data_IF_560830990588
#
_entry.id   IF_560830990588
#
_cell.length_a   1.000
_cell.length_b   1.000
_cell.length_c   1.000
_cell.angle_alpha   90.00
_cell.angle_beta   90.00
_cell.angle_gamma   90.00
#
_symmetry.space_group_name_H-M   'P 1'
#
loop_
_entity.id
_entity.type
_entity.pdbx_description
1 polymer ?
#
# COMPACT_ATOMS: atom_id res chain seq x y z
N UNK A 1 -48.38 -18.68 -3.45
CA UNK A 1 -48.56 -17.49 -3.32
C UNK A 1 -47.71 -16.74 -2.45
N UNK A 2 -47.23 -17.68 -1.07
CA UNK A 2 -46.43 -17.48 -0.14
C UNK A 2 -44.92 -17.91 -0.53
N UNK A 3 -44.85 -19.10 -1.20
CA UNK A 3 -43.69 -19.43 -1.53
C UNK A 3 -42.99 -18.73 -2.89
N UNK A 4 -43.86 -17.99 -3.86
CA UNK A 4 -43.57 -17.54 -5.06
C UNK A 4 -42.89 -16.14 -4.58
N UNK A 5 -43.70 -15.27 -3.01
CA UNK A 5 -43.22 -13.96 -2.39
C UNK A 5 -41.56 -14.47 -1.88
N UNK A 6 -41.58 -15.48 -1.42
CA UNK A 6 -40.47 -16.24 -0.53
C UNK A 6 -39.22 -16.05 -1.74
N UNK A 7 -39.57 -16.77 -2.39
CA UNK A 7 -38.60 -16.91 -3.60
C UNK A 7 -38.27 -15.64 -4.62
N UNK A 8 -38.96 -15.00 -4.64
CA UNK A 8 -38.74 -13.47 -4.67
C UNK A 8 -37.73 -12.63 -4.26
N UNK A 9 -37.78 -12.45 -2.74
CA UNK A 9 -37.47 -12.26 -1.81
C UNK A 9 -35.85 -12.85 -1.48
N UNK A 10 -35.99 -13.83 -1.63
CA UNK A 10 -34.10 -14.73 -1.88
C UNK A 10 -33.64 -14.32 -3.22
N UNK A 11 -34.19 -14.18 -4.31
CA UNK A 11 -33.63 -13.82 -5.54
C UNK A 11 -33.24 -12.28 -5.12
N UNK A 12 -34.04 -11.58 -5.06
CA UNK A 12 -33.57 -10.05 -4.72
C UNK A 12 -32.59 -9.79 -3.74
N UNK A 13 -32.54 -10.80 -2.72
CA UNK A 13 -31.80 -10.74 -1.41
C UNK A 13 -30.08 -11.03 -1.82
N UNK A 14 -29.89 -12.16 -3.08
CA UNK A 14 -28.80 -12.59 -3.43
C UNK A 14 -28.19 -11.73 -4.68
N UNK A 15 -29.13 -10.78 -5.30
CA UNK A 15 -28.76 -9.79 -6.06
C UNK A 15 -28.17 -8.75 -5.37
N UNK A 16 -29.12 -8.22 -4.16
CA UNK A 16 -28.17 -6.86 -3.80
C UNK A 16 -26.55 -7.64 -3.05
N UNK A 17 -26.82 -8.62 -2.44
CA UNK A 17 -25.28 -9.37 -2.00
C UNK A 17 -24.50 -9.12 -3.30
N UNK A 18 -24.93 -9.83 -4.41
CA UNK A 18 -23.92 -9.95 -5.38
C UNK A 18 -23.39 -8.44 -5.90
N UNK A 19 -24.51 -7.41 -6.09
CA UNK A 19 -23.78 -6.04 -6.20
C UNK A 19 -22.87 -5.81 -4.93
N UNK A 20 -23.51 -5.65 -3.46
CA UNK A 20 -22.33 -5.15 -2.86
C UNK A 20 -21.16 -5.72 -2.86
N UNK A 21 -20.90 -7.24 -2.87
CA UNK A 21 -19.66 -7.65 -2.78
C UNK A 21 -18.73 -7.07 -4.34
N UNK A 22 -19.25 -7.26 -5.37
CA UNK A 22 -18.62 -5.90 -6.52
C UNK A 22 -17.88 -5.05 -6.06
N UNK A 23 -18.60 -4.06 -5.27
CA UNK A 23 -18.55 -2.82 -5.15
C UNK A 23 -17.21 -2.74 -4.04
N UNK A 24 -16.98 -3.59 -3.38
CA UNK A 24 -16.20 -3.62 -2.28
C UNK A 24 -14.88 -3.66 -2.78
N UNK A 25 -13.72 -3.19 -2.59
CA UNK A 25 -12.57 -3.04 -3.01
C UNK A 25 -11.48 -3.94 -1.89
N UNK A 26 -11.41 -3.81 -0.54
CA UNK A 26 -10.70 -4.25 0.23
C UNK A 26 -11.19 -5.85 0.61
N UNK A 27 -9.90 -6.39 0.11
CA UNK A 27 -10.08 -8.03 0.31
C UNK A 27 -10.88 -8.36 1.68
N UNK A 28 -10.03 -7.62 3.38
CA UNK A 28 -10.63 -7.83 4.20
C UNK A 28 -11.96 -7.86 4.46
N UNK A 29 -12.87 -6.43 4.13
CA UNK A 29 -13.81 -5.97 4.29
C UNK A 29 -14.79 -6.97 3.53
N UNK A 30 -14.30 -7.21 2.02
CA UNK A 30 -15.14 -8.38 1.39
C UNK A 30 -15.22 -9.64 2.16
N UNK A 31 -14.51 -10.29 2.87
CA UNK A 31 -14.56 -11.41 3.60
C UNK A 31 -15.39 -11.14 4.49
N UNK A 32 -15.28 -10.49 5.05
CA UNK A 32 -16.37 -10.27 6.33
C UNK A 32 -18.01 -9.71 5.92
N UNK A 33 -17.69 -9.44 4.55
CA UNK A 33 -19.10 -8.72 4.47
C UNK A 33 -19.68 -10.29 3.60
N UNK A 34 -19.05 -11.58 2.82
CA UNK A 34 -19.35 -12.51 2.70
C UNK A 34 -20.35 -13.26 3.68
N UNK A 35 -19.08 -13.26 4.72
CA UNK A 35 -19.87 -14.04 6.03
C UNK A 35 -20.87 -13.36 6.82
N UNK A 36 -21.17 -11.91 6.46
CA UNK A 36 -22.07 -11.11 7.27
C UNK A 36 -23.23 -11.38 6.34
N UNK A 37 -23.71 -11.42 5.35
CA UNK A 37 -24.15 -11.21 4.43
C UNK A 37 -24.99 -13.07 4.28
N UNK A 38 -24.21 -14.10 4.17
CA UNK A 38 -24.55 -15.46 4.35
C UNK A 38 -25.27 -15.61 5.47
N UNK A 39 -24.40 -15.32 6.92
CA UNK A 39 -25.37 -15.58 7.99
C UNK A 39 -26.46 -14.47 8.33
N UNK A 40 -26.89 -13.24 8.23
CA UNK A 40 -27.84 -13.01 7.86
C UNK A 40 -29.08 -13.81 6.74
N UNK A 41 -28.34 -14.24 5.49
CA UNK A 41 -29.36 -14.77 5.20
C UNK A 41 -29.51 -16.29 4.73
N UNK A 42 -29.50 -17.07 6.11
CA UNK A 42 -29.22 -18.63 6.86
C UNK A 42 -29.96 -17.92 8.09
N UNK A 43 -30.48 -16.69 8.79
CA UNK A 43 -30.06 -16.61 10.38
C UNK A 43 -29.12 -17.76 11.09
N UNK A 44 -28.10 -17.53 10.34
CA UNK A 44 -26.87 -18.55 11.22
C UNK A 44 -26.30 -17.62 12.08
N UNK A 45 -26.23 -18.05 13.42
CA UNK A 45 -25.35 -17.55 14.43
C UNK A 45 -23.95 -17.08 14.48
N UNK A 46 -23.60 -18.36 13.74
CA UNK A 46 -21.70 -17.96 13.61
C UNK A 46 -21.37 -18.55 12.25
N UNK A 47 -20.30 -18.11 11.81
CA UNK A 47 -19.79 -18.21 10.34
C UNK A 47 -18.26 -18.13 10.23
N UNK A 48 -17.73 -18.66 9.86
CA UNK A 48 -16.31 -19.19 9.60
C UNK A 48 -15.97 -19.01 7.95
N UNK A 49 -14.87 -18.38 7.32
CA UNK A 49 -14.84 -18.27 6.56
C UNK A 49 -13.00 -18.87 5.99
N UNK A 50 -12.57 -19.88 5.58
CA UNK A 50 -11.39 -19.87 5.33
C UNK A 50 -11.12 -20.43 3.45
N UNK A 51 -9.47 -19.72 3.41
CA UNK A 51 -9.26 -19.59 2.36
C UNK A 51 -7.82 -20.65 2.00
N UNK A 52 -7.83 -21.40 1.17
CA UNK A 52 -7.12 -22.47 0.11
C UNK A 52 -5.48 -21.84 0.51
N UNK A 53 -4.47 -22.54 1.17
CA UNK A 53 -3.46 -22.13 1.20
C UNK A 53 -2.12 -23.54 1.01
N UNK A 54 -2.15 -23.49 -0.27
CA UNK A 54 -1.23 -24.49 -0.67
C UNK A 54 -2.44 -25.72 -0.10
N UNK A 55 -1.51 -26.71 0.96
CA UNK A 55 -2.34 -27.61 1.42
C UNK A 55 -2.94 -27.95 3.25
N UNK A 56 -3.00 -26.55 2.90
CA UNK A 56 -3.86 -26.12 4.69
C UNK A 56 -5.13 -25.50 4.13
N UNK A 57 -6.28 -25.43 5.11
CA UNK A 57 -6.93 -24.23 5.19
C UNK A 57 -6.99 -23.29 6.08
N UNK A 58 -6.12 -21.70 5.87
CA UNK A 58 -6.56 -20.65 6.74
C UNK A 58 -7.49 -20.15 6.90
N UNK A 59 -7.33 -20.10 8.52
CA UNK A 59 -8.94 -19.09 8.36
C UNK A 59 -8.81 -18.27 8.26
N UNK A 60 -9.83 -16.95 7.53
CA UNK A 60 -9.77 -15.87 7.23
C UNK A 60 -10.64 -14.88 8.01
N UNK A 61 -11.80 -15.57 8.32
CA UNK A 61 -12.83 -14.56 9.43
C UNK A 61 -13.84 -15.60 9.88
N UNK A 62 -13.80 -14.93 11.24
CA UNK A 62 -15.16 -15.39 11.98
C UNK A 62 -15.97 -14.39 12.53
N UNK A 63 -16.89 -14.69 12.67
CA UNK A 63 -18.55 -13.66 13.38
C UNK A 63 -18.80 -14.94 14.10
N UNK A 64 -19.64 -14.52 15.01
CA UNK A 64 -20.49 -15.21 16.10
C UNK A 64 -21.23 -14.01 16.95
N UNK A 65 -22.16 -14.24 17.38
CA UNK A 65 -23.22 -13.33 17.41
C UNK A 65 -23.43 -13.34 19.27
N UNK A 66 -23.49 -14.96 19.67
CA UNK A 66 -23.97 -15.45 21.10
C UNK A 66 -22.82 -14.66 21.58
N UNK A 67 -21.19 -15.23 21.43
CA UNK A 67 -20.22 -14.68 21.73
C UNK A 67 -19.82 -13.65 21.76
N UNK A 68 -20.15 -12.78 20.76
CA UNK A 68 -20.11 -11.55 20.45
C UNK A 68 -18.45 -10.94 19.90
N UNK A 69 -18.26 -11.90 18.90
CA UNK A 69 -16.49 -12.18 18.48
C UNK A 69 -16.99 -11.61 16.81
N UNK A 70 -15.82 -11.42 16.33
CA UNK A 70 -15.69 -10.60 15.28
C UNK A 70 -14.27 -10.78 15.09
N UNK A 71 -13.33 -11.45 14.52
CA UNK A 71 -11.76 -11.67 13.81
C UNK A 71 -11.70 -11.48 12.45
N UNK A 72 -10.67 -11.36 12.22
CA UNK A 72 -10.27 -11.40 10.64
C UNK A 72 -10.56 -10.21 9.92
N UNK A 73 -10.24 -11.06 8.53
CA UNK A 73 -10.82 -9.62 7.60
C UNK A 73 -10.06 -8.36 7.78
N UNK A 74 -10.69 -7.31 8.06
CA UNK A 74 -9.94 -5.81 8.21
C UNK A 74 -9.66 -5.36 9.78
N UNK A 75 -10.45 -6.47 10.58
CA UNK A 75 -10.23 -6.06 11.97
C UNK A 75 -8.67 -6.98 12.45
N UNK A 76 -8.03 -7.47 11.84
CA UNK A 76 -6.99 -8.67 11.41
C UNK A 76 -7.40 -9.06 13.04
N UNK A 77 -6.31 -10.27 13.69
CA UNK A 77 -5.72 -10.35 15.03
C UNK A 77 -6.59 -12.29 15.05
N UNK A 78 -6.38 -12.75 13.83
CA UNK A 78 -6.41 -13.97 13.49
C UNK A 78 -5.21 -15.25 14.21
N UNK A 79 -5.25 -15.90 15.59
CA UNK A 79 -4.19 -16.78 15.40
C UNK A 79 -5.06 -18.46 15.75
N UNK A 80 -5.44 -18.48 14.52
CA UNK A 80 -6.55 -19.81 14.80
C UNK A 80 -4.99 -21.00 14.01
N UNK A 81 -5.41 -22.16 14.71
CA UNK A 81 -4.48 -23.08 14.05
C UNK A 81 -4.82 -23.43 12.09
N UNK A 82 -4.49 -23.62 11.71
CA UNK A 82 -4.39 -23.85 9.83
C UNK A 82 -5.32 -25.41 10.01
N UNK A 83 -5.74 -25.74 8.94
CA UNK A 83 -6.97 -26.66 8.94
C UNK A 83 -6.44 -27.27 7.49
N UNK A 84 -5.73 -28.75 8.36
CA UNK A 84 -4.87 -29.40 7.24
C UNK A 84 -5.87 -29.85 6.13
N UNK A 85 -5.83 -30.11 4.76
CA UNK A 85 -6.65 -30.42 3.77
C UNK A 85 -6.30 -32.15 3.90
N UNK A 86 -7.30 -32.08 4.73
CA UNK A 86 -7.58 -33.99 4.85
C UNK A 86 -8.94 -34.45 4.79
N UNK A 87 -9.35 -35.23 4.40
CA UNK A 87 -11.13 -35.16 4.27
C UNK A 87 -11.50 -35.65 5.85
N UNK A 88 -10.54 -36.13 7.01
CA UNK A 88 -11.50 -36.51 8.19
C UNK A 88 -11.98 -34.90 8.80
N UNK A 89 -12.02 -33.92 8.35
CA UNK A 89 -12.55 -32.23 8.22
C UNK A 89 -13.40 -31.63 7.46
N UNK A 90 -14.15 -31.53 8.44
CA UNK A 90 -15.45 -31.02 7.46
C UNK A 90 -15.11 -30.18 6.29
N UNK A 91 -14.27 -29.05 6.58
CA UNK A 91 -13.92 -27.63 5.93
C UNK A 91 -13.26 -28.29 5.09
N UNK A 92 -12.06 -29.48 5.45
CA UNK A 92 -10.96 -29.98 4.64
C UNK A 92 -11.69 -30.77 2.71
N UNK A 93 -12.89 -31.46 3.99
CA UNK A 93 -13.36 -32.53 3.45
C UNK A 93 -14.32 -31.69 1.56
N UNK A 94 -15.17 -30.24 1.90
CA UNK A 94 -15.78 -29.62 1.34
C UNK A 94 -14.56 -28.83 0.25
N UNK A 95 -13.54 -28.89 1.00
CA UNK A 95 -12.27 -28.32 -0.05
C UNK A 95 -11.75 -29.12 -1.37
N UNK A 96 -11.54 -30.09 -0.69
CA UNK A 96 -11.68 -31.36 -1.29
C UNK A 96 -11.89 -31.78 -2.38
N UNK A 97 -13.29 -32.08 -2.38
CA UNK A 97 -14.43 -32.41 -2.70
C UNK A 97 -15.37 -31.08 -3.54
N UNK A 98 -15.74 -30.33 -3.19
CA UNK A 98 -16.04 -29.10 -4.04
C UNK A 98 -17.39 -29.75 -3.36
N UNK A 99 -18.00 -30.53 -2.72
CA UNK A 99 -19.26 -31.25 -2.26
C UNK A 99 -20.46 -29.97 -1.05
N UNK A 100 -21.06 -29.88 -1.14
CA UNK A 100 -21.90 -29.12 -0.03
C UNK A 100 -21.91 -29.90 1.15
N UNK A 101 -21.96 -30.05 2.48
CA UNK A 101 -22.05 -31.05 4.02
C UNK A 101 -23.32 -29.94 4.81
N UNK A 102 -24.03 -30.42 4.64
CA UNK A 102 -25.46 -30.27 5.62
C UNK A 102 -25.58 -30.79 6.83
N UNK A 103 -25.16 -30.85 8.08
CA UNK A 103 -24.89 -31.46 9.74
C UNK A 103 -25.96 -31.04 10.49
N UNK A 104 -27.40 -31.47 10.51
CA UNK A 104 -28.19 -31.42 11.70
C UNK A 104 -27.87 -31.34 12.99
N UNK A 105 -26.84 -32.21 13.59
CA UNK A 105 -26.15 -32.28 14.72
C UNK A 105 -24.88 -32.75 14.43
N UNK A 106 -23.89 -31.72 14.75
CA UNK A 106 -22.48 -32.23 14.89
C UNK A 106 -22.19 -33.22 15.99
N UNK A 107 -22.82 -33.51 17.15
CA UNK A 107 -22.85 -34.07 18.46
C UNK A 107 -23.06 -35.61 18.10
N UNK A 108 -24.24 -35.90 17.24
CA UNK A 108 -25.11 -37.36 16.66
C UNK A 108 -24.29 -37.72 15.48
N UNK A 109 -23.41 -36.51 14.56
CA UNK A 109 -22.62 -37.26 13.40
C UNK A 109 -21.04 -37.85 14.06
N UNK A 110 -20.91 -39.11 13.52
CA UNK A 110 -20.07 -39.81 13.33
C UNK A 110 -19.27 -39.70 11.80
N UNK A 111 -19.27 -39.33 11.13
CA UNK A 111 -18.96 -38.93 9.73
C UNK A 111 -17.46 -38.31 9.78
N UNK A 112 -17.43 -37.40 10.54
CA UNK A 112 -16.14 -36.34 10.57
C UNK A 112 -15.56 -36.60 11.74
N UNK A 113 -14.21 -35.52 11.81
CA UNK A 113 -13.33 -35.40 13.18
C UNK A 113 -14.18 -34.29 13.88
N UNK A 114 -14.78 -33.74 14.44
CA UNK A 114 -15.16 -32.41 15.36
C UNK A 114 -14.73 -32.40 16.65
N UNK A 115 -13.08 -32.81 17.03
CA UNK A 115 -12.42 -32.38 18.06
C UNK A 115 -12.13 -31.44 18.19
N UNK A 116 -11.74 -30.19 16.88
CA UNK A 116 -11.66 -29.49 16.47
C UNK A 116 -12.45 -28.00 17.39
N UNK A 117 -13.57 -28.44 16.74
CA UNK A 117 -15.09 -27.54 17.68
C UNK A 117 -15.47 -27.66 19.01
N UNK A 118 -15.50 -29.24 19.23
CA UNK A 118 -15.52 -29.65 20.40
C UNK A 118 -14.81 -28.73 21.14
N UNK A 119 -13.68 -28.72 21.07
CA UNK A 119 -12.10 -27.96 21.79
C UNK A 119 -12.46 -26.45 22.47
N UNK A 120 -13.12 -26.20 20.95
CA UNK A 120 -13.41 -24.28 20.79
C UNK A 120 -14.67 -24.03 21.78
N UNK A 121 -15.88 -25.11 21.64
CA UNK A 121 -16.93 -25.28 22.42
C UNK A 121 -16.59 -25.59 23.93
N UNK A 122 -15.68 -26.22 24.16
CA UNK A 122 -15.30 -26.19 25.62
C UNK A 122 -14.68 -25.35 26.63
N UNK A 123 -13.84 -24.42 25.45
CA UNK A 123 -13.25 -23.75 25.83
C UNK A 123 -13.84 -22.52 26.16
N UNK A 124 -14.65 -21.89 24.95
CA UNK A 124 -16.07 -20.81 25.18
C UNK A 124 -17.17 -21.05 25.68
N UNK A 125 -17.62 -21.74 26.14
CA UNK A 125 -19.00 -22.27 26.66
C UNK A 125 -19.69 -22.09 25.16
N UNK A 126 -19.44 -21.91 23.95
CA UNK A 126 -20.24 -22.41 22.60
C UNK A 126 -20.73 -23.43 22.47
N UNK A 127 -22.13 -23.95 21.64
CA UNK A 127 -22.15 -25.27 21.34
C UNK A 127 -22.75 -25.07 20.14
N UNK A 128 -22.00 -25.86 19.35
CA UNK A 128 -21.86 -25.95 18.04
C UNK A 128 -22.91 -27.55 17.57
N UNK A 129 -24.25 -26.96 17.17
CA UNK A 129 -25.12 -28.18 17.03
C UNK A 129 -25.34 -28.15 15.76
N UNK A 130 -26.14 -27.39 14.63
CA UNK A 130 -26.32 -27.01 13.38
C UNK A 130 -25.14 -26.82 12.29
N UNK A 131 -24.98 -27.53 10.88
CA UNK A 131 -23.68 -26.72 10.57
C UNK A 131 -23.80 -26.79 8.87
N UNK A 132 -23.62 -25.96 8.10
CA UNK A 132 -23.92 -25.72 6.83
C UNK A 132 -22.32 -25.34 5.97
N UNK A 133 -21.46 -26.78 5.35
CA UNK A 133 -20.54 -25.87 4.65
C UNK A 133 -20.59 -26.14 3.45
N UNK A 134 -19.97 -25.08 2.37
CA UNK A 134 -20.12 -24.52 1.55
C UNK A 134 -18.37 -24.87 0.75
N UNK A 135 -18.63 -24.97 -0.93
CA UNK A 135 -17.41 -24.69 -1.57
C UNK A 135 -17.01 -23.51 -1.52
N UNK A 136 -16.11 -23.36 -1.96
CA UNK A 136 -16.09 -21.53 -2.99
C UNK A 136 -15.28 -21.50 -3.91
N UNK A 137 -16.00 -22.03 -5.21
CA UNK A 137 -15.21 -22.11 -5.94
C UNK A 137 -15.31 -20.98 -7.27
N UNK A 138 -14.23 -21.24 -7.94
CA UNK A 138 -14.06 -20.06 -9.32
C UNK A 138 -14.59 -20.83 -10.51
N UNK A 139 -14.89 -19.97 -11.75
CA UNK A 139 -15.56 -19.50 -12.80
C UNK A 139 -14.51 -21.74 -13.61
N UNK A 140 -13.70 -21.79 -13.40
CA UNK A 140 -12.71 -23.45 -13.73
C UNK A 140 -13.21 -24.72 -12.51
N UNK A 141 -14.19 -24.34 -11.59
CA UNK A 141 -14.58 -24.52 -10.91
C UNK A 141 -13.48 -25.52 -9.42
N UNK A 142 -12.63 -24.44 -9.17
CA UNK A 142 -11.44 -24.85 -8.39
C UNK A 142 -11.72 -24.25 -6.70
N UNK A 143 -11.81 -25.24 -5.60
CA UNK A 143 -11.88 -24.22 -4.64
C UNK A 143 -10.90 -23.45 -3.16
N UNK A 144 -11.41 -22.09 -4.03
CA UNK A 144 -10.45 -20.92 -3.47
C UNK A 144 -10.64 -21.21 -2.02
N UNK A 145 -11.62 -21.80 -1.23
CA UNK A 145 -11.73 -21.35 -0.07
C UNK A 145 -13.43 -22.34 0.17
N UNK A 146 -13.65 -22.20 1.67
CA UNK A 146 -14.73 -22.83 2.46
C UNK A 146 -15.86 -21.77 3.23
N UNK A 147 -17.07 -21.90 3.21
CA UNK A 147 -17.66 -20.87 3.44
C UNK A 147 -18.50 -22.12 4.87
N UNK A 148 -18.44 -21.92 6.49
CA UNK A 148 -18.77 -22.59 7.03
C UNK A 148 -20.30 -22.12 7.77
N UNK A 149 -20.56 -21.94 7.74
CA UNK A 149 -22.37 -21.36 8.72
C UNK A 149 -22.47 -22.73 9.63
N UNK A 150 -22.53 -21.99 10.95
CA UNK A 150 -23.30 -22.59 12.15
C UNK A 150 -24.16 -22.09 12.95
N UNK A 151 -25.37 -22.96 13.94
CA UNK A 151 -26.33 -22.70 14.12
C UNK A 151 -27.28 -22.03 13.39
N UNK A 152 -27.73 -22.58 12.70
CA UNK A 152 -29.31 -22.01 12.14
C UNK A 152 -30.37 -21.34 13.26
N UNK A 153 -30.97 -20.05 13.44
CA UNK A 153 -31.95 -19.77 14.39
C UNK A 153 -33.23 -19.35 13.97
N UNK A 154 -34.02 -20.33 14.50
CA UNK A 154 -35.32 -20.10 14.47
C UNK A 154 -35.89 -18.78 14.75
N UNK A 155 -37.39 -18.40 14.66
CA UNK A 155 -37.87 -16.61 14.41
C UNK A 155 -37.67 -16.94 15.97
N UNK A 156 -37.71 -17.72 17.02
CA UNK A 156 -38.00 -17.79 18.50
C UNK A 156 -36.65 -17.99 19.27
N UNK A 157 -35.23 -17.88 18.09
CA UNK A 157 -33.77 -18.34 18.59
C UNK A 157 -33.85 -19.64 18.98
N UNK A 158 -34.12 -20.20 18.92
CA UNK A 158 -33.61 -21.63 18.96
C UNK A 158 -32.75 -22.27 17.90
N UNK A 159 -31.42 -22.61 18.38
CA UNK A 159 -30.80 -23.53 17.15
C UNK A 159 -32.01 -24.54 16.26
N UNK A 160 -31.55 -24.46 14.96
CA UNK A 160 -32.37 -25.86 13.96
C UNK A 160 -31.25 -26.63 12.51
N UNK A 161 -31.50 -27.25 12.09
CA UNK A 161 -30.93 -27.86 11.21
C UNK A 161 -30.87 -26.73 10.29
N UNK A 162 -30.30 -26.96 9.53
CA UNK A 162 -30.32 -25.84 8.04
C UNK A 162 -31.17 -26.39 7.24
N UNK A 163 -32.22 -25.61 6.53
CA UNK A 163 -33.08 -25.88 5.56
C UNK A 163 -32.32 -26.30 4.22
N UNK A 164 -32.81 -27.37 3.21
CA UNK A 164 -31.95 -27.83 2.26
C UNK A 164 -31.81 -26.65 1.43
N UNK A 165 -32.77 -25.99 1.27
CA UNK A 165 -33.44 -25.13 0.07
C UNK A 165 -31.89 -23.91 0.29
N UNK A 166 -31.28 -23.77 1.91
CA UNK A 166 -30.50 -22.98 1.22
C UNK A 166 -29.05 -23.18 1.26
N UNK A 167 -28.90 -24.32 0.83
CA UNK A 167 -27.97 -25.16 0.43
C UNK A 167 -27.76 -24.72 -1.31
N UNK A 168 -28.28 -24.71 -2.03
CA UNK A 168 -28.19 -24.00 -3.24
C UNK A 168 -28.14 -22.68 -3.56
N UNK A 169 -28.73 -22.05 -2.55
CA UNK A 169 -28.72 -20.50 -2.63
C UNK A 169 -27.53 -19.92 -1.48
N UNK A 170 -26.97 -20.97 -0.59
CA UNK A 170 -25.93 -20.38 0.51
C UNK A 170 -24.39 -20.90 -1.40
N UNK A 171 -24.59 -22.26 -2.07
CA UNK A 171 -23.65 -21.99 -2.70
C UNK A 171 -23.56 -21.18 -3.82
N UNK A 172 -24.42 -21.04 -4.29
CA UNK A 172 -24.92 -19.69 -5.56
C UNK A 172 -23.85 -18.22 -4.66
N UNK A 173 -24.27 -17.77 -3.61
CA UNK A 173 -23.48 -16.88 -2.93
C UNK A 173 -22.20 -17.11 -2.81
N UNK A 174 -21.67 -18.68 -2.26
CA UNK A 174 -20.35 -18.54 -2.52
C UNK A 174 -19.66 -18.63 -3.69
N UNK A 175 -19.94 -19.17 -4.75
CA UNK A 175 -19.39 -18.83 -5.97
C UNK A 175 -19.17 -17.48 -6.04
N UNK A 176 -20.32 -16.76 -6.02
CA UNK A 176 -20.28 -14.77 -6.16
C UNK A 176 -19.01 -14.24 -5.41
N UNK A 177 -19.13 -14.95 -4.06
CA UNK A 177 -18.19 -14.46 -3.13
C UNK A 177 -16.79 -14.88 -3.89
N UNK A 178 -16.94 -16.44 -4.43
CA UNK A 178 -15.47 -16.63 -4.73
C UNK A 178 -15.00 -15.83 -5.80
N UNK A 179 -15.89 -15.61 -6.59
CA UNK A 179 -15.51 -14.88 -7.98
C UNK A 179 -15.04 -13.05 -7.42
N UNK A 180 -15.67 -12.99 -6.44
CA UNK A 180 -15.35 -11.28 -6.01
C UNK A 180 -13.83 -11.34 -5.46
N UNK A 181 -13.30 -12.34 -4.46
CA UNK A 181 -11.79 -12.37 -3.91
C UNK A 181 -11.07 -12.86 -5.19
N UNK A 182 -11.12 -13.83 -6.01
CA UNK A 182 -10.34 -13.96 -6.85
C UNK A 182 -9.89 -12.75 -7.98
N UNK A 183 -10.80 -12.13 -7.84
CA UNK A 183 -10.73 -10.50 -8.84
C UNK A 183 -10.14 -9.49 -8.08
N UNK A 184 -10.22 -9.41 -6.57
CA UNK A 184 -9.71 -8.57 -5.70
C UNK A 184 -8.20 -8.87 -5.18
N UNK A 185 -7.63 -10.49 -5.31
CA UNK A 185 -6.62 -11.01 -5.19
C UNK A 185 -5.97 -10.56 -6.51
N UNK A 186 -6.26 -10.87 -7.66
CA UNK A 186 -5.53 -10.66 -9.13
C UNK A 186 -5.18 -9.31 -8.96
N UNK A 187 -5.89 -7.89 -8.72
CA UNK A 187 -5.83 -7.00 -8.86
C UNK A 187 -4.45 -6.50 -7.28
N UNK A 188 -4.88 -7.13 -6.22
CA UNK A 188 -3.63 -7.18 -5.15
C UNK A 188 -2.25 -7.10 -5.74
N UNK A 189 -2.67 -8.74 -6.37
CA UNK A 189 -1.66 -9.49 -7.38
C UNK A 189 -0.55 -8.24 -8.05
N UNK A 190 -1.37 -7.93 -9.20
CA UNK A 190 -0.93 -7.22 -9.91
C UNK A 190 -0.32 -5.59 -9.35
N UNK A 191 -0.54 -5.18 -8.29
CA UNK A 191 -0.15 -3.49 -7.67
C UNK A 191 1.25 -3.75 -7.26
N UNK A 192 0.86 -5.63 -6.09
CA UNK A 192 2.40 -5.76 -5.92
C UNK A 192 3.28 -6.02 -7.28
N UNK A 193 2.95 -6.61 -8.18
CA UNK A 193 3.97 -6.98 -9.09
C UNK A 193 4.32 -5.69 -9.69
N UNK A 194 3.47 -4.69 -9.96
CA UNK A 194 3.84 -3.42 -10.30
C UNK A 194 4.90 -2.59 -9.45
N UNK A 195 5.21 -2.85 -8.05
CA UNK A 195 5.47 -2.24 -6.99
C UNK A 195 6.90 -2.17 -7.38
N UNK A 196 7.07 -3.83 -7.15
CA UNK A 196 7.78 -4.52 -7.15
C UNK A 196 8.93 -4.47 -8.37
N UNK A 197 8.27 -4.10 -9.38
CA UNK A 197 8.77 -4.01 -10.88
C UNK A 197 9.50 -2.36 -10.70
N UNK A 198 8.63 -1.46 -10.34
CA UNK A 198 9.32 -0.06 -10.29
C UNK A 198 10.77 -0.44 -9.43
N UNK A 199 10.11 -1.19 -7.98
CA UNK A 199 11.78 -0.94 -7.08
C UNK A 199 12.77 -1.43 -7.70
N UNK A 200 12.99 -2.94 -8.66
CA UNK A 200 13.83 -3.37 -9.10
C UNK A 200 14.66 -2.36 -10.49
N UNK A 201 13.75 -1.62 -10.97
CA UNK A 201 14.11 -0.83 -11.99
C UNK A 201 14.91 0.65 -11.27
N UNK A 202 14.82 0.96 -10.55
CA UNK A 202 15.08 1.96 -9.41
C UNK A 202 16.69 1.48 -8.55
N UNK A 203 16.52 0.06 -8.10
CA UNK A 203 17.92 -0.91 -7.66
C UNK A 203 18.71 -0.60 -8.62
N UNK A 204 18.76 -0.64 -9.54
CA UNK A 204 19.18 -1.04 -11.12
C UNK A 204 20.21 0.13 -11.34
N UNK A 205 19.51 1.28 -11.08
CA UNK A 205 20.56 2.57 -11.45
C UNK A 205 21.43 3.20 -10.50
N UNK A 206 20.95 3.25 -8.92
CA UNK A 206 21.83 2.70 -8.07
C UNK A 206 22.58 1.97 -8.14
N UNK A 207 22.37 0.61 -7.92
CA UNK A 207 24.21 -0.32 -8.39
C UNK A 207 24.86 0.02 -9.38
N UNK A 208 24.41 0.69 -10.27
CA UNK A 208 25.25 1.45 -11.57
C UNK A 208 25.96 2.61 -11.51
N UNK A 209 25.52 3.65 -10.52
CA UNK A 209 25.71 4.72 -9.89
C UNK A 209 25.95 4.59 -8.54
N UNK A 210 26.89 3.96 -7.42
CA UNK A 210 26.78 3.93 -6.34
C UNK A 210 26.68 5.01 -5.16
N UNK A 211 26.94 6.11 -6.00
CA UNK A 211 26.80 8.21 -5.62
C UNK A 211 25.13 8.44 -5.53
N UNK A 212 24.06 7.39 -5.77
CA UNK A 212 22.82 7.57 -5.30
C UNK A 212 22.25 6.59 -5.04
N UNK A 213 22.94 5.78 -4.30
CA UNK A 213 22.62 4.95 -3.09
C UNK A 213 21.34 6.00 -2.18
N UNK A 214 19.80 5.04 -2.40
CA UNK A 214 18.59 6.07 -1.36
C UNK A 214 18.21 7.10 -1.84
N UNK A 215 19.08 7.69 -3.01
CA UNK A 215 18.86 9.31 -3.10
C UNK A 215 17.18 9.20 -4.22
N UNK A 216 17.02 8.52 -4.86
CA UNK A 216 15.85 7.93 -5.76
C UNK A 216 14.06 7.97 -4.43
N UNK A 217 14.91 7.32 -3.75
CA UNK A 217 13.78 6.98 -2.31
C UNK A 217 14.28 8.60 -1.73
N UNK A 218 14.85 9.16 -1.43
CA UNK A 218 14.61 10.34 -0.78
C UNK A 218 14.39 11.17 -1.64
N UNK A 219 14.68 11.72 -2.82
CA UNK A 219 13.87 12.51 -3.73
C UNK A 219 12.28 12.10 -4.16
N UNK A 220 12.21 10.84 -3.83
CA UNK A 220 10.41 10.36 -3.64
C UNK A 220 9.77 10.58 -3.11
N UNK A 221 10.15 10.56 -1.29
CA UNK A 221 9.42 11.09 0.24
C UNK A 221 9.87 12.66 0.19
N UNK A 222 10.67 13.62 -0.28
CA UNK A 222 10.58 14.36 0.16
C UNK A 222 9.30 15.19 -0.91
N UNK A 223 9.15 14.46 -2.21
CA UNK A 223 8.59 14.98 -3.24
C UNK A 223 6.93 14.44 -2.90
N UNK A 224 6.68 13.59 -2.04
CA UNK A 224 5.61 13.13 -1.76
C UNK A 224 5.14 13.98 -0.49
N UNK A 225 5.67 13.90 -0.02
CA UNK A 225 5.75 15.29 1.85
C UNK A 225 5.21 16.48 1.22
N UNK A 226 5.92 16.65 -0.27
CA UNK A 226 5.34 18.27 -0.25
C UNK A 226 3.84 18.53 -1.02
N UNK A 227 3.92 17.05 -1.58
CA UNK A 227 2.42 16.85 -2.50
C UNK A 227 1.32 16.52 -1.73
N UNK A 228 1.41 16.16 -0.41
CA UNK A 228 0.65 15.73 0.90
C UNK A 228 0.01 17.41 1.35
N UNK A 229 0.85 17.89 1.54
CA UNK A 229 0.71 19.41 1.82
C UNK A 229 0.17 20.32 0.73
N UNK A 230 0.03 19.90 -0.28
CA UNK A 230 -0.46 20.65 -1.26
C UNK A 230 -2.04 20.04 -1.27
N UNK A 231 -2.22 18.93 -1.00
CA UNK A 231 -3.55 18.62 -0.90
C UNK A 231 -3.42 17.57 -2.01
N UNK A 232 -2.57 17.10 -2.91
CA UNK A 232 -2.88 16.17 -3.93
C UNK A 232 -3.91 15.06 -3.31
N UNK A 233 -4.62 14.51 -4.20
CA UNK A 233 -5.68 13.19 -4.07
C UNK A 233 -4.37 11.94 -4.18
N UNK A 234 -5.00 10.93 -3.55
CA UNK A 234 -3.89 9.31 -3.50
C UNK A 234 -3.70 9.32 -4.93
N UNK A 235 -4.67 9.22 -5.66
CA UNK A 235 -4.18 9.14 -7.43
C UNK A 235 -3.20 9.76 -7.81
N UNK A 236 -2.93 11.15 -7.50
CA UNK A 236 -1.80 12.32 -8.17
C UNK A 236 -0.55 11.56 -7.01
N UNK A 237 -0.63 11.19 -6.17
CA UNK A 237 0.36 10.44 -4.99
C UNK A 237 1.37 9.59 -5.85
N UNK A 238 0.55 8.37 -6.30
CA UNK A 238 1.46 7.16 -6.94
C UNK A 238 1.77 7.54 -8.17
N UNK A 239 1.62 8.75 -9.20
CA UNK A 239 1.94 9.02 -9.96
C UNK A 239 3.67 9.80 -9.96
N UNK A 240 3.34 10.61 -8.87
CA UNK A 240 4.68 11.60 -8.10
C UNK A 240 5.64 10.32 -7.70
N UNK A 241 4.66 9.54 -7.03
CA UNK A 241 6.05 8.32 -6.06
C UNK A 241 6.55 7.67 -7.55
N UNK A 242 6.17 6.92 -8.29
CA UNK A 242 6.87 6.08 -9.43
C UNK A 242 7.73 7.29 -10.16
N UNK A 243 7.15 8.36 -10.87
CA UNK A 243 8.24 9.52 -11.31
C UNK A 243 9.30 9.87 -10.68
N UNK A 244 9.40 10.38 -9.45
CA UNK A 244 10.30 10.55 -8.28
C UNK A 244 10.88 8.76 -8.46
N UNK A 245 10.43 8.39 -8.25
CA UNK A 245 11.46 7.10 -7.96
C UNK A 245 12.06 6.59 -9.08
N UNK A 246 11.81 6.72 -10.35
CA UNK A 246 12.02 6.68 -12.09
C UNK A 246 13.27 8.00 -12.66
N UNK A 247 12.80 9.17 -11.99
CA UNK A 247 13.67 10.15 -12.43
C UNK A 247 14.45 10.26 -13.06
N UNK A 248 15.80 9.49 -12.81
CA UNK A 248 17.00 9.03 -13.13
C UNK A 248 17.24 8.07 -14.17
N UNK A 249 16.19 7.17 -14.47
CA UNK A 249 16.20 6.37 -15.04
C UNK A 249 17.21 5.97 -16.33
N UNK A 250 17.13 6.89 -16.89
CA UNK A 250 17.83 7.58 -18.60
C UNK A 250 19.24 7.71 -18.20
N UNK A 251 19.75 7.30 -17.07
CA UNK A 251 21.26 7.36 -16.73
C UNK A 251 21.68 5.84 -17.39
N UNK A 252 21.08 5.33 -17.34
CA UNK A 252 21.10 3.69 -18.38
C UNK A 252 22.13 4.38 -19.51
N UNK A 253 21.29 4.94 -20.07
CA UNK A 253 21.87 5.34 -21.53
C UNK A 253 22.95 6.04 -21.71
N UNK A 254 23.39 6.72 -20.69
CA UNK A 254 24.86 7.41 -20.44
C UNK A 254 25.80 6.73 -19.81
N UNK A 255 27.03 6.93 -21.11
CA UNK A 255 28.59 6.46 -21.29
C UNK A 255 28.59 6.60 -19.51
N UNK A 256 29.47 5.56 -19.11
CA UNK A 256 30.25 5.20 -17.46
C UNK A 256 31.61 6.16 -17.96
N UNK A 257 31.89 6.58 -18.75
CA UNK A 257 33.29 7.53 -19.06
C UNK A 257 32.76 8.58 -18.35
N UNK A 258 31.30 9.26 -18.77
CA UNK A 258 30.78 10.35 -18.75
C UNK A 258 29.73 10.09 -16.95
N UNK A 259 29.35 9.72 -16.94
CA UNK A 259 28.49 9.31 -15.66
C UNK A 259 29.19 8.96 -14.06
N UNK A 260 30.72 8.33 -14.69
CA UNK A 260 31.32 7.81 -13.75
C UNK A 260 32.38 8.88 -13.67
N UNK A 261 32.67 10.00 -14.36
CA UNK A 261 34.06 10.66 -14.44
C UNK A 261 34.45 11.26 -12.97
N UNK A 262 35.81 11.06 -13.09
CA UNK A 262 36.34 11.51 -11.39
C UNK A 262 36.77 13.04 -11.83
N UNK A 263 35.55 13.89 -11.76
CA UNK A 263 36.38 15.60 -12.06
C UNK A 263 35.20 16.29 -12.95
N UNK A 264 35.43 17.45 -13.54
CA UNK A 264 34.57 18.55 -14.58
C UNK A 264 34.17 18.00 -15.36
N UNK A 265 33.29 17.53 -16.15
CA UNK A 265 32.46 17.67 -17.39
C UNK A 265 33.04 18.54 -18.45
N UNK A 266 33.58 18.45 -19.38
CA UNK A 266 33.11 19.16 -20.59
C UNK A 266 32.16 19.87 -20.76
N UNK A 267 32.04 20.52 -21.45
CA UNK A 267 30.31 20.87 -22.40
C UNK A 267 30.11 19.98 -22.73
N UNK A 268 30.88 18.93 -23.62
CA UNK A 268 30.27 18.04 -24.53
C UNK A 268 29.49 16.71 -23.45
N UNK A 269 30.31 16.58 -22.93
CA UNK A 269 30.01 15.38 -21.67
C UNK A 269 29.13 15.49 -20.68
N UNK A 270 28.69 17.06 -20.92
CA UNK A 270 27.30 17.83 -19.48
C UNK A 270 26.39 17.70 -20.59
N UNK A 271 26.29 18.17 -21.75
CA UNK A 271 25.22 17.58 -22.73
C UNK A 271 24.46 15.86 -22.50
N UNK A 272 25.82 15.03 -22.67
CA UNK A 272 25.63 13.62 -23.10
C UNK A 272 25.43 13.53 -21.37
N UNK A 273 25.53 14.27 -20.72
CA UNK A 273 24.56 13.92 -18.79
C UNK A 273 23.33 14.40 -18.95
N UNK A 274 23.20 15.48 -19.20
CA UNK A 274 21.57 16.23 -19.61
C UNK A 274 21.03 14.80 -20.23
N UNK A 275 21.04 14.83 -20.97
CA UNK A 275 20.45 13.42 -21.86
C UNK A 275 19.41 12.27 -20.92
N UNK A 276 20.30 11.94 -20.25
CA UNK A 276 19.11 10.90 -19.12
C UNK A 276 17.77 11.14 -18.84
N UNK A 277 17.45 12.47 -18.87
CA UNK A 277 16.06 12.89 -18.56
C UNK A 277 15.17 12.62 -20.11
N UNK A 278 16.11 13.11 -20.87
CA UNK A 278 15.39 12.25 -22.08
C UNK A 278 15.08 11.19 -22.34
N UNK A 279 16.38 10.10 -22.24
CA UNK A 279 15.58 8.86 -21.76
C UNK A 279 15.25 8.35 -20.88
N UNK A 280 14.72 8.52 -19.74
CA UNK A 280 14.37 8.45 -18.56
C UNK A 280 12.63 8.42 -19.79
N UNK A 281 12.06 9.30 -20.06
CA UNK A 281 10.88 9.44 -20.60
C UNK A 281 10.77 8.58 -21.65
N UNK A 282 11.95 8.60 -22.50
CA UNK A 282 12.05 7.65 -23.58
C UNK A 282 11.42 6.25 -23.34
N UNK A 283 12.24 5.73 -22.54
CA UNK A 283 12.37 4.09 -21.83
C UNK A 283 11.14 3.95 -21.13
N UNK A 284 10.80 5.21 -19.93
CA UNK A 284 9.28 4.97 -19.39
C UNK A 284 8.09 4.90 -20.41
N UNK A 285 8.95 5.93 -21.20
CA UNK A 285 7.27 5.69 -22.19
C UNK A 285 6.88 4.41 -23.02
N UNK A 286 7.83 3.46 -23.02
CA UNK A 286 7.69 1.72 -23.48
C UNK A 286 7.14 0.88 -22.62
N UNK A 287 6.76 1.64 -21.15
CA UNK A 287 6.09 0.73 -20.80
C UNK A 287 4.63 1.13 -20.41
N UNK A 288 3.41 0.10 -20.48
CA UNK A 288 1.96 0.36 -20.39
C UNK A 288 1.88 0.81 -18.92
N UNK A 289 1.85 1.75 -18.92
CA UNK A 289 1.03 2.25 -17.44
C UNK A 289 -0.66 2.44 -17.91
N UNK A 290 -1.47 1.99 -16.93
CA UNK A 290 -2.60 2.11 -16.94
C UNK A 290 -3.35 3.69 -16.96
N UNK A 291 -4.12 3.71 -17.47
CA UNK A 291 -5.01 5.64 -17.44
C UNK A 291 -4.75 6.48 -16.42
N UNK A 292 -4.68 5.92 -15.13
CA UNK A 292 -4.91 6.32 -13.81
C UNK A 292 -2.79 6.96 -13.76
N UNK A 293 -1.83 6.04 -14.14
CA UNK A 293 -0.28 6.29 -14.30
C UNK A 293 -0.10 6.81 -15.55
N UNK A 294 -0.77 6.82 -16.46
CA UNK A 294 0.07 7.35 -17.67
C UNK A 294 0.80 8.64 -17.91
N UNK A 295 0.62 9.33 -16.83
CA UNK A 295 1.46 10.73 -16.54
C UNK A 295 2.90 10.62 -16.30
N UNK A 296 3.06 9.26 -15.64
CA UNK A 296 4.20 8.70 -15.17
C UNK A 296 5.98 9.16 -16.05
N UNK A 297 5.77 9.03 -17.61
CA UNK A 297 6.94 8.84 -18.04
C UNK A 297 7.44 10.91 -18.52
N UNK A 298 5.82 11.52 -18.37
CA UNK A 298 6.08 13.02 -18.43
C UNK A 298 6.40 13.55 -17.23
N UNK A 299 6.18 13.35 -16.12
CA UNK A 299 6.46 13.85 -15.06
C UNK A 299 7.75 13.74 -14.44
N UNK A 300 8.36 12.46 -14.60
CA UNK A 300 9.43 11.99 -14.77
C UNK A 300 10.73 12.84 -15.42
N UNK A 301 10.55 12.53 -17.28
CA UNK A 301 11.35 13.31 -17.77
C UNK A 301 10.96 15.00 -17.59
N UNK A 302 10.29 15.72 -16.76
CA UNK A 302 10.37 17.13 -16.89
C UNK A 302 11.07 17.56 -15.45
N UNK A 303 11.85 16.70 -14.82
CA UNK A 303 11.96 16.97 -13.64
C UNK A 303 13.49 18.11 -13.30
N UNK A 304 13.91 18.06 -14.43
CA UNK A 304 15.72 19.01 -14.83
C UNK A 304 14.53 20.49 -15.48
N UNK A 305 13.34 20.58 -15.99
CA UNK A 305 12.64 21.75 -15.99
C UNK A 305 13.01 22.79 -15.21
N UNK A 306 12.99 23.96 -15.84
CA UNK A 306 13.42 24.90 -14.54
C UNK A 306 12.12 26.27 -14.79
N UNK A 307 11.79 26.87 -13.68
CA UNK A 307 10.54 27.68 -13.54
C UNK A 307 11.06 28.66 -14.70
N UNK A 308 12.22 29.67 -15.14
CA UNK A 308 12.30 29.69 -15.82
C UNK A 308 12.37 30.07 -17.52
N UNK A 309 12.30 28.41 -17.57
CA UNK A 309 12.40 27.95 -19.40
C UNK A 309 13.87 27.70 -19.57
N UNK A 310 15.07 27.69 -18.64
CA UNK A 310 16.23 27.71 -18.90
C UNK A 310 16.61 26.37 -18.72
N UNK A 311 16.03 25.67 -17.94
CA UNK A 311 15.86 23.79 -17.85
C UNK A 311 15.74 23.01 -19.12
N UNK A 312 16.20 21.73 -19.37
CA UNK A 312 15.93 20.69 -20.00
C UNK A 312 15.35 19.86 -19.84
N UNK A 313 14.56 18.71 -21.11
CA UNK A 313 14.84 18.55 -22.42
C UNK A 313 14.16 19.42 -23.40
N UNK A 314 13.03 20.01 -22.95
CA UNK A 314 12.61 21.04 -23.91
C UNK A 314 12.44 22.21 -23.69
N UNK A 315 12.62 22.60 -22.38
CA UNK A 315 12.78 24.14 -22.04
C UNK A 315 11.52 25.01 -21.38
N UNK A 316 10.63 24.14 -20.86
CA UNK A 316 9.10 23.93 -20.51
C UNK A 316 9.25 25.53 -19.43
N UNK A 317 8.02 26.51 -19.18
CA UNK A 317 8.28 27.41 -18.80
C UNK A 317 7.06 27.26 -17.54
N UNK A 318 6.48 28.07 -16.64
CA UNK A 318 5.68 28.08 -15.66
C UNK A 318 4.30 27.83 -16.28
N UNK A 319 3.79 26.95 -15.89
CA UNK A 319 1.98 26.55 -16.56
C UNK A 319 2.16 24.95 -17.24
N UNK A 320 3.69 25.07 -17.91
CA UNK A 320 3.74 24.09 -18.58
C UNK A 320 4.57 22.47 -18.07
N UNK A 321 5.21 22.93 -16.91
CA UNK A 321 5.97 21.72 -16.26
C UNK A 321 4.89 21.54 -15.45
N UNK A 322 4.83 19.91 -15.64
CA UNK A 322 3.61 19.16 -14.43
C UNK A 322 4.27 19.39 -13.19
N UNK A 323 3.97 19.16 -12.28
CA UNK A 323 2.96 19.59 -10.90
C UNK A 323 3.98 18.91 -10.45
N UNK A 324 4.23 17.66 -10.13
CA UNK A 324 5.01 16.85 -9.85
C UNK A 324 7.02 17.09 -10.33
N UNK A 325 6.77 17.06 -11.52
CA UNK A 325 8.14 17.39 -11.79
C UNK A 325 8.47 18.75 -11.14
N UNK A 326 7.86 20.17 -10.69
CA UNK A 326 8.11 20.94 -10.28
C UNK A 326 8.49 20.66 -8.88
N UNK A 327 7.79 20.03 -8.00
CA UNK A 327 8.08 19.40 -6.93
C UNK A 327 9.38 18.19 -6.88
N UNK A 328 9.55 17.64 -7.22
CA UNK A 328 10.72 16.59 -7.79
C UNK A 328 12.36 17.82 -8.00
N UNK A 329 12.26 18.56 -8.72
CA UNK A 329 13.30 19.86 -9.07
C UNK A 329 13.69 20.00 -7.93
N UNK A 330 12.99 20.71 -6.70
CA UNK A 330 13.28 20.87 -5.61
C UNK A 330 13.81 19.65 -4.65
N UNK A 331 13.12 19.26 -4.65
CA UNK A 331 13.62 17.44 -3.84
C UNK A 331 14.70 17.37 -4.53
N UNK A 332 14.77 16.95 -5.63
CA UNK A 332 16.39 16.36 -6.16
C UNK A 332 17.63 17.64 -6.06
N UNK A 333 17.54 18.69 -5.77
CA UNK A 333 18.14 19.87 -6.36
C UNK A 333 18.96 19.94 -4.15
N UNK A 334 17.82 19.39 -3.43
CA UNK A 334 18.02 19.23 -2.35
C UNK A 334 19.18 18.95 -1.55
N UNK A 335 18.41 17.12 -2.10
CA UNK A 335 19.19 15.80 -1.57
C UNK A 335 20.49 15.59 -2.54
N UNK A 336 20.86 16.48 -3.73
CA UNK A 336 21.89 16.52 -4.27
C UNK A 336 23.49 17.45 -3.49
N UNK A 337 22.33 18.36 -3.09
CA UNK A 337 23.07 19.60 -2.03
C UNK A 337 23.61 19.06 -0.26
N UNK A 338 22.67 17.84 -0.10
CA UNK A 338 22.99 17.12 1.29
C UNK A 338 23.34 16.11 1.23
N UNK A 339 23.57 15.23 0.04
CA UNK A 339 24.10 14.16 -0.04
C UNK A 339 26.05 14.09 0.14
N UNK A 340 26.26 13.40 1.23
CA UNK A 340 27.63 13.47 0.45
C UNK A 340 28.05 12.08 -0.74
N UNK A 341 28.81 13.26 -1.14
CA UNK A 341 29.62 12.38 -2.56
C UNK A 341 31.50 11.96 -2.53
N UNK A 342 32.22 11.35 -3.11
CA UNK A 342 33.03 10.74 -2.70
C UNK A 342 34.11 12.38 -2.97
N UNK A 343 34.03 13.31 -3.69
CA UNK A 343 34.49 14.64 -3.92
C UNK A 343 34.04 15.92 -3.36
N UNK A 344 33.04 15.59 -2.43
CA UNK A 344 32.13 16.67 -1.75
C UNK A 344 31.35 16.53 -0.45
N UNK A 345 32.28 16.87 0.45
CA UNK A 345 30.86 16.55 1.61
C UNK A 345 29.83 17.81 1.63
N UNK A 346 29.04 16.83 3.04
CA UNK A 346 27.02 17.57 2.91
C UNK A 346 27.85 19.15 2.88
N UNK A 347 26.46 19.64 2.12
CA UNK A 347 26.49 21.06 2.35
C UNK A 347 26.18 21.61 3.87
N UNK A 348 26.70 22.78 4.56
CA UNK A 348 25.67 23.20 5.81
C UNK A 348 24.35 23.27 5.28
N UNK A 349 23.40 22.63 5.98
CA UNK A 349 22.14 22.96 6.02
C UNK A 349 21.36 24.36 5.56
N UNK A 350 21.65 25.36 6.40
CA UNK A 350 21.52 26.70 6.15
C UNK A 350 22.13 27.51 4.78
N UNK A 351 23.45 27.36 4.07
CA UNK A 351 23.59 27.02 3.07
C UNK A 351 22.45 26.65 1.81
N UNK A 352 22.13 25.06 2.22
CA UNK A 352 20.85 24.39 1.29
C UNK A 352 19.81 25.23 1.04
N UNK A 353 19.53 25.30 2.17
CA UNK A 353 18.09 26.59 1.87
C UNK A 353 17.96 27.17 1.45
N UNK A 354 19.16 27.97 1.73
CA UNK A 354 19.28 29.09 1.05
C UNK A 354 19.41 29.22 -0.40
N UNK A 355 19.98 28.50 -1.08
CA UNK A 355 20.09 27.91 -2.48
C UNK A 355 18.48 27.93 -2.52
N UNK A 356 17.69 26.78 -2.11
CA UNK A 356 16.41 27.33 -2.39
C UNK A 356 15.33 28.17 -2.33
N UNK A 357 16.00 29.15 -1.70
CA UNK A 357 14.85 30.29 -1.13
C UNK A 357 15.35 31.42 -2.66
N UNK A 358 16.83 31.87 -3.09
CA UNK A 358 17.34 32.36 -3.44
C UNK A 358 17.22 31.86 -5.17
N UNK A 359 16.75 30.63 -5.14
CA UNK A 359 16.58 29.88 -6.64
C UNK A 359 15.09 30.36 -6.85
N UNK A 360 14.21 30.49 -6.19
CA UNK A 360 12.61 30.26 -6.32
C UNK A 360 12.25 31.80 -7.60
N UNK A 361 11.43 31.43 -8.39
CA UNK A 361 11.04 32.30 -9.68
C UNK A 361 11.79 31.95 -10.56
N UNK A 362 13.28 31.38 -10.42
CA UNK A 362 14.26 31.34 -11.53
C UNK A 362 14.18 29.78 -11.72
N UNK A 363 15.26 29.16 -11.12
CA UNK A 363 15.00 27.72 -10.79
C UNK A 363 14.46 26.73 -10.71
N UNK A 364 13.58 27.44 -9.61
CA UNK A 364 12.54 26.82 -8.75
C UNK A 364 11.50 27.41 -8.60
N UNK A 365 10.04 26.84 -9.10
CA UNK A 365 8.79 27.48 -8.56
C UNK A 365 8.86 27.83 -7.45
N UNK A 366 8.48 28.87 -7.37
CA UNK A 366 8.46 29.84 -5.76
C UNK A 366 7.21 28.73 -4.71
N UNK A 367 6.00 28.32 -5.58
CA UNK A 367 5.19 27.92 -4.21
C UNK A 367 5.58 26.44 -4.16
N UNK A 368 6.37 26.02 -5.14
CA UNK A 368 7.14 24.37 -4.80
C UNK A 368 8.33 24.87 -3.23
N UNK A 369 9.04 25.57 -3.39
CA UNK A 369 9.92 26.13 -2.61
C UNK A 369 9.18 26.11 -1.05
N UNK A 370 7.82 27.07 -1.52
CA UNK A 370 7.22 27.54 0.26
C UNK A 370 6.91 25.74 0.44
N UNK A 371 6.00 25.09 -0.39
CA UNK A 371 5.87 23.85 0.63
C UNK A 371 7.11 23.11 1.03
N UNK A 372 7.85 22.95 0.52
CA UNK A 372 9.14 22.60 1.28
C UNK A 372 9.82 23.30 2.10
N UNK A 373 9.26 24.26 2.76
CA UNK A 373 10.02 25.10 3.61
C UNK A 373 8.74 25.00 4.78
N UNK A 374 7.41 24.29 4.14
CA UNK A 374 6.68 24.27 5.48
C UNK A 374 6.36 22.97 5.83
N UNK A 375 7.21 22.15 5.25
CA UNK A 375 7.34 20.25 6.12
C UNK A 375 7.70 20.58 7.73
N UNK A 376 7.39 19.29 8.43
CA UNK A 376 8.22 19.43 9.64
C UNK A 376 9.17 19.02 9.38
N UNK A 377 10.17 19.37 10.46
CA UNK A 377 11.31 19.09 11.05
C UNK A 377 11.70 18.05 10.65
N UNK A 378 10.86 17.50 11.82
CA UNK A 378 10.86 15.54 12.02
C UNK A 378 10.64 15.21 10.87
N UNK A 379 9.83 15.12 9.87
CA UNK A 379 9.93 14.77 8.59
C UNK A 379 11.10 14.62 7.49
N UNK A 380 11.62 16.27 7.38
CA UNK A 380 12.70 16.51 6.79
C UNK A 380 13.95 15.51 7.36
N UNK A 381 13.90 15.45 8.62
CA UNK A 381 15.04 14.75 9.55
C UNK A 381 15.14 13.65 8.57
N UNK A 382 13.69 12.88 9.13
CA UNK A 382 13.78 11.19 8.78
C UNK A 382 13.92 10.89 7.37
N UNK A 383 13.52 11.75 6.46
CA UNK A 383 14.16 11.24 5.02
C UNK A 383 15.43 11.66 4.74
N UNK A 384 16.52 12.47 5.44
CA UNK A 384 17.45 12.42 5.55
C UNK A 384 18.43 11.78 6.19
N UNK A 385 18.01 10.86 7.03
CA UNK A 385 19.04 9.51 7.92
C UNK A 385 18.33 8.28 7.18
N UNK A 386 17.41 8.58 6.25
CA UNK A 386 16.99 7.13 5.58
C UNK A 386 18.58 6.36 4.32
N UNK A 387 18.55 5.31 4.73
CA UNK A 387 20.16 4.41 4.34
C UNK A 387 21.75 4.96 5.13
N UNK A 388 21.08 5.61 6.01
CA UNK A 388 22.45 5.90 6.67
C UNK A 388 22.67 5.12 8.12
N UNK A 389 21.59 4.02 8.67
CA UNK A 389 21.77 2.91 9.46
C UNK A 389 21.69 3.79 11.24
N UNK A 390 21.47 5.01 10.98
CA UNK A 390 21.38 5.62 12.61
C UNK A 390 19.86 5.48 12.97
N UNK A 391 19.74 5.21 14.66
CA UNK A 391 18.33 5.08 14.69
C UNK A 391 17.94 6.99 15.70
N UNK A 392 16.95 7.39 15.21
CA UNK A 392 16.21 8.59 15.72
C UNK A 392 15.62 8.27 16.68
N UNK A 393 16.01 9.14 17.71
CA UNK A 393 15.51 9.44 19.21
C UNK A 393 14.33 10.22 19.81
N UNK A 394 12.75 9.17 19.46
CA UNK A 394 11.45 9.66 19.80
C UNK A 394 11.54 11.37 20.12
N UNK A 395 12.36 11.22 21.16
CA UNK A 395 12.15 12.39 22.23
C UNK A 395 12.35 13.71 21.01
N UNK A 396 13.84 13.82 20.14
CA UNK A 396 14.21 14.48 19.67
C UNK A 396 13.03 14.58 18.14
N UNK A 397 13.24 13.66 17.40
CA UNK A 397 11.82 13.67 16.74
C UNK A 397 10.22 14.52 17.08
N UNK A 398 9.49 14.03 17.96
CA UNK A 398 9.02 14.60 18.54
C UNK A 398 8.69 16.27 18.52
N UNK A 399 9.89 16.41 19.57
CA UNK A 399 10.25 18.10 19.59
C UNK A 399 10.31 18.96 17.87
N UNK A 400 11.07 18.22 16.93
CA UNK A 400 11.39 18.73 15.92
C UNK A 400 10.14 18.55 15.21
N UNK A 401 8.87 17.92 15.26
CA UNK A 401 7.71 17.62 14.32
C UNK A 401 7.05 18.91 14.51
N UNK A 402 7.23 19.82 15.80
CA UNK A 402 6.67 21.31 15.66
C UNK A 402 6.73 22.40 14.89
N UNK A 403 7.88 22.33 14.43
CA UNK A 403 8.86 23.36 13.81
C UNK A 403 8.55 22.75 12.16
N UNK A 404 8.55 23.70 11.28
CA UNK A 404 8.66 23.91 10.19
C UNK A 404 10.01 23.96 9.41
N UNK A 405 10.32 23.53 8.46
CA UNK A 405 12.10 23.50 7.78
C UNK A 405 12.16 25.37 7.72
N UNK A 406 10.97 26.08 7.29
CA UNK A 406 11.20 27.44 7.23
C UNK A 406 11.37 28.81 8.56
N UNK A 407 10.80 27.81 9.85
CA UNK A 407 11.00 28.32 11.31
C UNK A 407 12.30 27.75 11.32
N UNK A 408 12.76 26.69 11.22
CA UNK A 408 14.20 26.07 11.45
C UNK A 408 15.46 27.65 10.85
N UNK A 409 14.70 27.72 9.12
CA UNK A 409 15.83 28.36 8.46
C UNK A 409 15.58 29.73 9.15
N UNK A 410 14.64 30.67 9.41
CA UNK A 410 14.95 31.31 10.41
C UNK A 410 15.74 32.05 11.63
N UNK A 411 15.33 30.31 12.57
CA UNK A 411 16.41 30.21 13.62
C UNK A 411 17.85 30.07 13.06
N UNK A 412 18.17 29.08 12.14
CA UNK A 412 19.70 29.20 11.64
C UNK A 412 20.23 30.71 11.45
N UNK A 413 19.39 31.78 10.70
CA UNK A 413 20.07 33.18 10.31
C UNK A 413 20.26 34.19 11.64
N UNK A 414 19.44 33.40 12.78
CA UNK A 414 19.63 34.64 14.41
C UNK A 414 20.99 34.34 14.51
N UNK A 415 21.32 35.78 15.27
CA UNK A 415 22.86 35.97 15.61
C UNK A 415 22.59 35.42 16.82
N UNK A 416 21.63 35.63 17.67
CA UNK A 416 21.15 35.70 19.35
C UNK A 416 19.79 34.96 19.08
N UNK A 417 20.04 33.56 19.87
CA UNK A 417 18.89 32.39 19.78
C UNK A 417 18.68 32.44 21.61
N UNK A 418 17.14 31.86 21.59
CA UNK A 418 16.76 31.93 23.10
C UNK A 418 16.90 30.29 23.11
N UNK A 419 16.93 30.26 24.45
CA UNK A 419 17.22 28.27 24.99
C UNK A 419 16.82 27.56 24.16
N UNK A 420 15.31 27.63 23.80
CA UNK A 420 14.69 26.39 22.97
C UNK A 420 14.94 26.48 21.43
N UNK A 421 15.71 27.43 20.61
CA UNK A 421 16.07 27.90 19.70
C UNK A 421 17.45 27.33 19.73
N UNK A 422 18.18 26.67 20.40
CA UNK A 422 19.59 26.72 20.41
C UNK A 422 19.39 24.89 20.77
N UNK A 423 18.00 24.31 21.20
CA UNK A 423 17.85 23.15 21.46
C UNK A 423 17.24 22.64 20.46
N UNK A 424 16.40 23.25 19.85
CA UNK A 424 16.35 23.09 18.13
C UNK A 424 17.60 22.47 17.07
N UNK A 425 18.26 23.37 17.50
CA UNK A 425 19.35 23.37 16.31
C UNK A 425 20.59 22.04 16.28
N UNK A 426 20.06 22.54 18.18
CA UNK A 426 21.62 20.95 18.56
C UNK A 426 20.86 19.65 18.24
N UNK A 427 19.85 19.22 18.67
CA UNK A 427 19.07 18.50 18.02
C UNK A 427 19.14 18.25 16.25
N UNK A 428 18.30 19.24 15.29
CA UNK A 428 18.30 18.53 14.66
C UNK A 428 20.14 18.42 13.88
N UNK A 429 21.14 19.02 14.36
CA UNK A 429 22.49 19.20 13.56
C UNK A 429 23.38 17.92 14.56
N UNK A 430 23.11 16.96 15.78
CA UNK A 430 23.64 15.99 16.03
C UNK A 430 22.92 14.76 15.25
N UNK A 431 21.88 14.81 14.11
CA UNK A 431 21.85 14.10 13.06
C UNK A 431 22.63 14.55 11.83
N UNK A 432 22.47 15.72 11.39
CA UNK A 432 22.66 15.99 10.41
C UNK A 432 24.50 16.00 9.61
N UNK A 433 25.16 16.58 10.95
CA UNK A 433 26.58 15.81 10.98
C UNK A 433 27.20 14.95 11.65
N UNK A 434 25.86 13.50 11.62
CA UNK A 434 26.71 11.79 11.70
C UNK A 434 27.73 11.86 10.32
N UNK A 435 28.82 10.95 9.99
CA UNK A 435 29.11 10.23 9.68
C UNK A 435 28.25 9.36 9.16
N UNK A 436 28.05 8.73 7.92
CA UNK A 436 27.44 7.53 7.26
C UNK A 436 28.44 6.12 8.17
N UNK A 437 27.87 5.11 8.26
CA UNK A 437 28.85 4.05 9.14
C UNK A 437 29.37 3.46 8.02
#
# INVERSE_FOLDING_TARGET
KEEERRLREQIHALNRIGIALTAERDLGRLLERIVREARGFTRADAGTLYLVRGDHLECAVVQNDTLAVQMGGAHGGLDLPPVPLRPEYVSAYVALTGKVVNIPDVYASGEFNFEGPRRYDALTGYRTRSMLVVPMQDHRARTIGVLQLINALSPQGEVVPFREEYEELVRSLASQAAVAIDNAQLISDLQKMLESFMEALASTIDARDPYTAGHSYRVTQYTLAMAELDGAPPERLRIYEYAALLHDYGKIGVRDAVLLKPGKLTSEEYREAQAHVAYTQEILSRIYFPDELREVPEVAGAHQEKYDGTGYPQGLRDGQIPRGARMMCVADVFDALTSERPYRERMPIEKALSILREGAGTHFDPEMVDLFFRLPLSRLLAILEHGRGGALDPEDINALSEVTVGEFYQVLLKEDRSPREEEIVRRFSRYYRRKSE
#
